data_IF_104225625474
#
_entry.id   IF_104225625474
#
_cell.length_a   1.000
_cell.length_b   1.000
_cell.length_c   1.000
_cell.angle_alpha   90.00
_cell.angle_beta   90.00
_cell.angle_gamma   90.00
#
_symmetry.space_group_name_H-M   'P 1'
#
loop_
_entity.id
_entity.type
_entity.pdbx_description
1 polymer ?
#
# COMPACT_ATOMS: atom_id res chain seq x y z
N UNK A 1 -42.90 34.56 19.92
CA UNK A 1 -42.12 34.72 20.61
C UNK A 1 -41.33 33.46 21.16
N UNK A 2 -41.78 32.50 21.02
CA UNK A 2 -40.87 31.39 21.60
C UNK A 2 -40.31 30.81 20.48
N UNK A 3 -41.00 30.81 19.51
CA UNK A 3 -40.43 30.23 18.20
C UNK A 3 -38.97 30.48 18.33
N UNK A 4 -38.43 31.56 18.29
CA UNK A 4 -37.28 31.78 17.64
C UNK A 4 -36.29 30.98 18.96
N UNK A 5 -36.78 30.71 19.59
CA UNK A 5 -35.61 29.76 20.52
C UNK A 5 -35.66 28.22 19.83
N UNK A 6 -36.66 27.70 19.17
CA UNK A 6 -36.98 26.24 18.91
C UNK A 6 -35.72 26.42 17.49
N UNK A 7 -35.96 27.85 17.06
CA UNK A 7 -35.18 27.53 15.48
C UNK A 7 -33.62 27.81 15.88
N UNK A 8 -33.26 28.48 16.83
CA UNK A 8 -31.70 28.53 17.23
C UNK A 8 -31.33 27.21 17.39
N UNK A 9 -32.18 26.52 18.23
CA UNK A 9 -31.37 25.01 18.90
C UNK A 9 -31.12 24.40 17.47
N UNK A 10 -32.19 24.07 16.66
CA UNK A 10 -32.06 23.44 15.65
C UNK A 10 -31.17 23.89 14.76
N UNK A 11 -30.28 24.68 14.58
CA UNK A 11 -29.02 25.00 13.71
C UNK A 11 -28.16 24.46 14.47
N UNK A 12 -27.92 24.43 15.49
CA UNK A 12 -26.90 23.89 16.37
C UNK A 12 -26.54 22.52 15.80
N UNK A 13 -27.37 21.71 15.30
CA UNK A 13 -27.24 20.22 15.54
C UNK A 13 -26.10 19.92 14.09
N UNK A 14 -26.35 20.71 12.93
CA UNK A 14 -25.62 20.48 11.65
C UNK A 14 -24.52 20.49 11.62
N UNK A 15 -23.54 21.21 12.51
CA UNK A 15 -22.11 21.34 12.11
C UNK A 15 -21.70 20.54 12.38
N UNK A 16 -21.62 19.26 13.16
CA UNK A 16 -20.68 18.25 13.51
C UNK A 16 -20.37 17.43 12.51
N UNK A 17 -21.03 16.81 11.52
CA UNK A 17 -20.83 16.05 10.82
C UNK A 17 -19.64 15.75 9.67
N UNK A 18 -19.12 17.70 9.25
CA UNK A 18 -18.43 16.95 8.40
C UNK A 18 -17.13 16.88 8.36
N UNK A 19 -16.90 16.43 9.52
CA UNK A 19 -15.37 16.01 9.72
C UNK A 19 -14.68 15.15 10.25
N UNK A 20 -15.34 14.02 9.96
CA UNK A 20 -15.24 12.62 9.73
C UNK A 20 -14.80 12.27 8.65
N UNK A 21 -15.27 12.97 7.38
CA UNK A 21 -14.58 11.61 6.19
C UNK A 21 -13.14 12.11 5.93
N UNK A 22 -12.33 12.63 6.70
CA UNK A 22 -10.86 13.25 6.37
C UNK A 22 -10.16 12.51 6.12
N UNK A 23 -10.32 11.62 6.67
CA UNK A 23 -9.13 10.67 7.41
C UNK A 23 -8.35 9.71 6.37
N UNK A 24 -8.62 9.74 5.84
CA UNK A 24 -8.13 8.42 5.62
C UNK A 24 -6.71 8.07 4.59
N UNK A 25 -6.60 7.89 4.87
CA UNK A 25 -5.75 6.96 4.54
C UNK A 25 -5.22 7.26 3.88
N UNK A 26 -4.31 7.26 3.26
CA UNK A 26 -3.77 7.76 2.52
C UNK A 26 -2.63 7.78 2.93
N UNK A 27 -2.17 7.91 4.03
CA UNK A 27 -0.70 7.86 4.29
C UNK A 27 -0.18 6.42 4.22
N UNK A 28 -0.68 5.76 4.44
CA UNK A 28 -0.15 4.16 4.54
C UNK A 28 1.21 4.04 3.51
N UNK A 29 2.01 4.19 4.16
CA UNK A 29 3.69 4.05 3.26
C UNK A 29 3.47 2.17 2.58
N UNK A 30 3.43 1.94 1.98
CA UNK A 30 4.21 0.90 1.50
C UNK A 30 5.31 -0.02 2.24
N UNK A 31 5.00 -1.47 2.62
CA UNK A 31 5.33 -2.42 3.21
C UNK A 31 6.90 -2.41 2.76
N UNK A 32 8.05 -2.28 3.31
CA UNK A 32 9.36 -2.40 2.67
C UNK A 32 9.53 -3.67 2.15
N UNK A 33 10.68 -3.97 0.91
CA UNK A 33 10.51 -5.40 0.44
C UNK A 33 11.36 -6.12 1.66
N UNK A 34 11.35 -7.10 1.90
CA UNK A 34 11.94 -7.76 3.36
C UNK A 34 13.19 -9.06 1.78
N UNK A 35 13.26 -8.55 1.02
CA UNK A 35 14.34 -9.66 0.42
C UNK A 35 15.07 -8.73 -0.24
N UNK A 36 16.66 -9.53 -0.30
CA UNK A 36 17.52 -8.71 -1.19
C UNK A 36 18.00 -9.34 -2.22
N UNK A 37 16.87 -9.93 -2.84
CA UNK A 37 17.22 -10.86 -4.39
C UNK A 37 15.67 -10.35 -5.20
N UNK A 38 15.69 -10.82 -6.02
CA UNK A 38 14.85 -10.10 -7.29
C UNK A 38 13.77 -11.20 -6.81
N UNK A 39 12.17 -10.51 -6.90
CA UNK A 39 11.15 -11.81 -6.59
C UNK A 39 10.78 -12.59 -7.81
N UNK A 40 11.48 -12.12 -8.96
CA UNK A 40 10.85 -13.00 -10.00
C UNK A 40 11.71 -13.56 -10.41
N UNK A 41 13.44 -13.41 -10.46
CA UNK A 41 14.23 -14.28 -11.02
C UNK A 41 15.17 -15.05 -9.99
N UNK A 42 14.96 -14.78 -8.64
CA UNK A 42 15.92 -15.21 -7.41
C UNK A 42 17.36 -14.08 -7.31
N UNK A 43 18.04 -14.00 -8.48
CA UNK A 43 18.71 -13.17 -8.03
C UNK A 43 19.20 -11.86 -7.67
N UNK A 44 20.55 -11.86 -6.94
CA UNK A 44 20.68 -10.72 -5.67
C UNK A 44 20.54 -9.48 -6.49
N UNK A 45 19.93 -8.75 -5.73
CA UNK A 45 19.88 -7.39 -6.31
C UNK A 45 20.62 -6.65 -6.33
N UNK A 46 20.99 -5.70 -7.54
CA UNK A 46 21.71 -5.16 -7.72
C UNK A 46 22.95 -5.72 -8.68
N UNK A 47 23.21 -6.91 -8.45
CA UNK A 47 24.80 -7.77 -9.27
C UNK A 47 24.16 -7.08 -10.76
N UNK A 48 22.78 -6.92 -11.46
CA UNK A 48 22.45 -6.36 -12.92
C UNK A 48 22.17 -5.63 -12.97
N UNK A 49 22.97 -3.87 -11.86
CA UNK A 49 22.37 -2.71 -12.12
C UNK A 49 21.32 -2.40 -11.08
N UNK A 50 20.30 -1.23 -11.30
CA UNK A 50 19.53 -0.57 -10.45
C UNK A 50 18.57 -1.80 -10.52
N UNK A 51 17.95 -2.37 -9.26
CA UNK A 51 16.48 -3.16 -9.71
C UNK A 51 15.44 -2.23 -9.77
N UNK A 52 14.69 -2.57 -10.56
CA UNK A 52 13.72 -1.50 -10.45
C UNK A 52 12.08 -2.32 -9.60
N UNK A 53 11.82 -0.92 -8.34
CA UNK A 53 11.34 -0.99 -7.99
C UNK A 53 9.51 -0.29 -7.96
N UNK A 54 8.92 -1.19 -7.53
CA UNK A 54 7.57 -0.55 -7.47
C UNK A 54 6.46 -1.25 -6.51
N UNK A 55 5.30 -0.74 -6.62
CA UNK A 55 4.59 -0.82 -5.03
C UNK A 55 3.14 -1.97 -5.52
N UNK A 56 2.59 -2.63 -5.32
CA UNK A 56 1.74 -3.74 -6.00
C UNK A 56 0.68 -4.11 -4.43
N UNK A 57 -0.42 -3.65 -4.62
CA UNK A 57 -1.08 -3.56 -3.48
C UNK A 57 -0.66 -3.46 -2.16
N UNK A 58 0.31 -2.26 -2.55
CA UNK A 58 0.85 -1.88 -0.43
C UNK A 58 2.07 -2.23 -0.51
N UNK A 59 2.87 -3.28 -1.03
CA UNK A 59 3.84 -3.77 -0.80
C UNK A 59 5.21 -3.51 -1.86
N UNK A 60 6.21 -3.02 -0.96
CA UNK A 60 7.10 -2.58 -1.97
C UNK A 60 7.52 -3.73 -3.13
N UNK A 61 7.55 -3.89 -4.05
CA UNK A 61 8.07 -4.43 -4.59
C UNK A 61 9.57 -4.30 -5.56
N UNK A 62 10.58 -5.23 -5.68
CA UNK A 62 11.67 -5.12 -6.13
C UNK A 62 12.08 -5.86 -7.17
N UNK A 63 12.57 -5.94 -8.61
CA UNK A 63 12.98 -6.70 -9.15
C UNK A 63 14.46 -6.11 -10.16
N UNK A 64 14.94 -7.23 -11.08
CA UNK A 64 16.27 -6.90 -11.24
C UNK A 64 15.85 -5.71 -12.55
N UNK A 65 14.88 -6.04 -13.29
CA UNK A 65 14.77 -5.22 -14.49
C UNK A 65 13.38 -5.29 -15.00
N UNK A 66 12.77 -4.27 -15.96
CA UNK A 66 11.58 -4.09 -16.14
C UNK A 66 11.11 -4.81 -17.02
N UNK A 67 11.65 -6.32 -17.53
CA UNK A 67 11.42 -6.57 -18.02
C UNK A 67 10.62 -7.99 -17.41
N UNK A 68 11.42 -8.26 -16.00
CA UNK A 68 10.76 -9.04 -14.67
C UNK A 68 9.46 -7.96 -14.31
N UNK A 69 9.63 -7.50 -14.24
CA UNK A 69 8.25 -6.54 -14.01
C UNK A 69 7.04 -6.50 -14.86
N UNK A 70 7.21 -6.86 -15.78
CA UNK A 70 6.29 -7.35 -16.89
C UNK A 70 6.22 -8.49 -16.38
N UNK A 71 6.99 -10.01 -16.59
CA UNK A 71 6.85 -11.07 -15.82
C UNK A 71 5.58 -10.80 -14.57
N UNK A 72 5.92 -10.19 -13.52
CA UNK A 72 5.17 -9.93 -12.61
C UNK A 72 3.63 -9.72 -12.94
N UNK A 73 3.49 -8.59 -13.83
CA UNK A 73 2.14 -8.42 -13.86
C UNK A 73 1.65 -9.38 -14.76
N UNK A 74 1.87 -10.54 -15.19
CA UNK A 74 1.58 -11.27 -15.99
C UNK A 74 0.62 -12.35 -14.84
N UNK A 75 1.29 -12.35 -13.99
CA UNK A 75 0.40 -13.38 -12.55
C UNK A 75 0.96 -12.74 -11.35
N UNK A 76 0.59 -11.46 -10.72
CA UNK A 76 1.03 -11.27 -9.69
C UNK A 76 0.70 -11.75 -8.42
N UNK A 77 -0.61 -12.22 -8.47
CA UNK A 77 -0.69 -13.43 -7.58
C UNK A 77 0.45 -14.62 -6.86
N UNK A 78 0.89 -15.57 -8.08
CA UNK A 78 1.91 -15.81 -7.80
C UNK A 78 3.21 -15.63 -7.24
N UNK A 79 3.74 -14.00 -7.31
CA UNK A 79 4.58 -13.65 -7.14
C UNK A 79 4.50 -12.73 -5.56
N UNK A 80 2.88 -12.16 -5.08
CA UNK A 80 2.77 -12.08 -3.88
C UNK A 80 2.88 -12.95 -3.12
N UNK A 81 2.51 -14.66 -3.32
CA UNK A 81 2.79 -16.00 -2.64
C UNK A 81 3.99 -15.80 -2.42
N UNK A 82 4.81 -16.16 -3.69
CA UNK A 82 6.57 -16.06 -3.42
C UNK A 82 6.90 -15.11 -2.57
N UNK A 83 6.82 -14.12 -2.23
CA UNK A 83 7.07 -12.88 -1.03
C UNK A 83 6.68 -13.02 0.11
N UNK A 84 5.66 -14.05 0.16
CA UNK A 84 5.30 -14.46 1.46
C UNK A 84 5.89 -15.70 2.56
N UNK A 85 6.02 -16.44 1.22
CA UNK A 85 6.58 -17.44 1.76
C UNK A 85 8.05 -17.53 2.34
N UNK A 86 8.80 -15.83 1.42
CA UNK A 86 10.27 -15.55 1.64
C UNK A 86 9.95 -15.15 2.87
N UNK A 87 9.53 -14.16 3.00
CA UNK A 87 9.27 -13.36 4.33
C UNK A 87 9.15 -14.21 5.73
N UNK A 88 8.17 -15.13 5.45
CA UNK A 88 8.01 -15.99 6.60
C UNK A 88 9.02 -16.70 7.03
N UNK A 89 9.88 -16.98 6.33
CA UNK A 89 11.35 -18.05 6.36
C UNK A 89 12.19 -16.91 7.20
N UNK A 90 12.10 -15.88 6.78
CA UNK A 90 13.15 -14.30 7.73
C UNK A 90 12.83 -14.31 8.90
N UNK A 91 11.70 -15.12 8.93
CA UNK A 91 10.94 -14.60 10.63
C UNK A 91 11.21 -15.70 11.54
N UNK A 92 12.25 -16.38 11.34
CA UNK A 92 12.45 -17.74 11.83
C UNK A 92 13.63 -17.47 13.01
#
# INVERSE_FOLDING_TARGET
>A
MNNLKFILAIILTVTIVAVSLTSRAEEQKPKPYPLDTCLVCGMKLGDMGKPCVFVYKGQEIKVCNESERKDFDKDPDKYMKKLAAAEAKLKK
#
